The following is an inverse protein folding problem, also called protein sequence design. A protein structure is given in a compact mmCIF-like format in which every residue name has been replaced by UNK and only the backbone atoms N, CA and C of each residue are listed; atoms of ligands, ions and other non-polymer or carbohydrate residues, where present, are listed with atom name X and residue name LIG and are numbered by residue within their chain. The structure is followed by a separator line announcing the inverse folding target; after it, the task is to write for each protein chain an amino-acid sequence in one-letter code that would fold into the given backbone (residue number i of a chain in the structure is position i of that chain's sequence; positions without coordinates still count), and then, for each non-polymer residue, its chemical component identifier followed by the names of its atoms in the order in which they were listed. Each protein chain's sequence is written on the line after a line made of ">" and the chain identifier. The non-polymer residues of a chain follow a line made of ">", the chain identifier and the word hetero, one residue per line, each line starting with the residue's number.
data_IF_869685786747
#
_entry.id   IF_869685786747
#
_cell.length_a   1.000
_cell.length_b   1.000
_cell.length_c   1.000
_cell.angle_alpha   90.00
_cell.angle_beta   90.00
_cell.angle_gamma   90.00
#
_symmetry.space_group_name_H-M   'P 1'
#
loop_
_entity.id
_entity.type
_entity.pdbx_description
1 polymer ?
#
# COMPACT_ATOMS: atom_id res chain seq x y z
N UNK A 1 -4.91 3.06 31.35
CA UNK A 1 -3.60 3.32 30.87
C UNK A 1 -3.44 4.59 29.41
N UNK A 2 -2.57 4.97 29.07
CA UNK A 2 -2.94 6.11 27.97
C UNK A 2 -2.03 5.18 27.66
N UNK A 3 -2.38 5.70 26.15
CA UNK A 3 -2.28 5.32 24.70
C UNK A 3 -2.07 6.28 23.69
N UNK A 4 -0.83 6.59 22.82
CA UNK A 4 -1.24 7.28 21.56
C UNK A 4 -1.48 6.81 20.59
N UNK A 5 -2.36 6.87 19.76
CA UNK A 5 -3.45 6.42 18.32
C UNK A 5 -2.79 7.49 17.75
N UNK A 6 -3.32 6.91 16.30
CA UNK A 6 -3.14 8.20 14.99
C UNK A 6 -5.11 8.18 15.13
N UNK A 7 -4.90 9.34 14.52
CA UNK A 7 -6.57 9.40 13.51
C UNK A 7 -5.84 9.82 11.97
N UNK A 8 -6.55 9.10 11.54
CA UNK A 8 -6.51 9.33 9.55
C UNK A 8 -7.71 10.30 9.60
N UNK A 9 -8.03 11.65 9.50
CA UNK A 9 -9.06 12.65 9.13
C UNK A 9 -9.31 11.98 7.17
N UNK A 10 -10.27 12.70 6.78
CA UNK A 10 -11.10 12.32 5.84
C UNK A 10 -9.99 13.06 4.51
N UNK A 11 -9.24 13.94 4.82
CA UNK A 11 -8.28 14.91 3.85
C UNK A 11 -6.93 13.69 3.60
N UNK A 12 -6.82 12.56 4.50
CA UNK A 12 -5.30 12.30 4.27
C UNK A 12 -4.56 12.34 4.95
N UNK A 13 -4.95 13.09 6.13
CA UNK A 13 -3.88 13.48 7.15
C UNK A 13 -3.80 12.98 8.40
N UNK A 14 -2.60 12.29 8.72
CA UNK A 14 -2.45 11.88 9.92
C UNK A 14 -2.24 12.54 11.16
N UNK A 15 -3.16 12.33 11.77
CA UNK A 15 -3.30 13.06 13.07
C UNK A 15 -2.59 12.11 14.77
N UNK A 16 -2.04 12.44 15.16
CA UNK A 16 -1.45 12.00 16.61
C UNK A 16 -2.45 12.29 17.58
N UNK A 17 -3.26 11.53 18.57
CA UNK A 17 -4.15 11.66 19.70
C UNK A 17 -3.34 10.85 20.91
N UNK A 18 -3.12 11.52 21.96
CA UNK A 18 -2.72 10.97 23.14
C UNK A 18 -4.27 10.76 24.07
N UNK A 19 -4.62 9.75 24.14
CA UNK A 19 -5.50 9.03 24.98
C UNK A 19 -5.09 8.28 26.38
N UNK A 20 -5.64 8.77 27.09
CA UNK A 20 -5.44 8.98 28.64
C UNK A 20 -6.09 7.98 29.20
N UNK A 21 -7.62 7.07 28.75
CA UNK A 21 -8.03 6.13 29.29
C UNK A 21 -8.69 5.28 28.35
N UNK A 22 -7.81 4.60 27.32
CA UNK A 22 -8.12 3.79 26.16
C UNK A 22 -9.35 2.80 26.81
N UNK A 23 -10.16 2.96 25.88
CA UNK A 23 -11.58 2.16 26.10
C UNK A 23 -11.80 1.66 24.26
N UNK A 24 -12.07 0.52 23.70
CA UNK A 24 -12.33 -0.27 22.79
C UNK A 24 -13.76 0.71 22.32
N UNK A 25 -14.39 0.12 23.86
CA UNK A 25 -16.22 0.49 22.86
C UNK A 25 -16.26 1.88 22.25
N UNK A 26 -15.57 2.49 22.62
CA UNK A 26 -15.45 4.17 22.32
C UNK A 26 -14.48 4.64 21.16
N UNK A 27 -13.73 4.01 20.85
CA UNK A 27 -13.27 4.41 19.45
C UNK A 27 -13.79 4.75 18.18
N UNK A 28 -14.96 4.33 17.88
CA UNK A 28 -15.78 5.21 17.31
C UNK A 28 -15.84 6.51 17.45
N UNK A 29 -15.94 7.41 19.05
CA UNK A 29 -16.55 8.61 19.35
C UNK A 29 -15.11 9.15 19.41
N UNK A 30 -13.87 8.69 19.26
CA UNK A 30 -12.66 9.38 18.57
C UNK A 30 -12.30 9.47 16.95
N UNK A 31 -12.88 8.72 16.63
CA UNK A 31 -13.14 9.05 15.20
C UNK A 31 -14.24 10.00 14.68
N UNK A 32 -14.90 10.74 15.66
CA UNK A 32 -16.06 11.71 15.51
C UNK A 32 -17.09 10.94 14.99
N UNK A 33 -17.50 10.20 15.56
CA UNK A 33 -18.73 9.22 15.05
C UNK A 33 -19.98 9.19 16.22
N UNK A 34 -21.05 9.51 15.56
CA UNK A 34 -22.07 9.67 17.13
C UNK A 34 -22.85 7.81 17.31
N UNK A 35 -22.09 7.06 16.33
CA UNK A 35 -22.90 5.78 16.61
C UNK A 35 -21.82 4.72 16.37
N UNK A 36 -21.11 3.50 16.96
CA UNK A 36 -20.71 2.39 16.26
C UNK A 36 -20.95 1.79 15.50
N UNK A 37 -21.96 1.77 14.83
CA UNK A 37 -22.37 1.38 13.61
C UNK A 37 -21.64 1.23 12.07
N UNK A 38 -21.72 -0.04 11.81
CA UNK A 38 -20.33 0.49 10.86
C UNK A 38 -19.23 0.72 10.94
N UNK A 39 -18.70 0.91 11.91
CA UNK A 39 -17.29 1.09 12.71
C UNK A 39 -16.71 -0.19 13.20
N UNK A 40 -15.74 -0.56 12.86
CA UNK A 40 -15.54 -1.71 12.82
C UNK A 40 -13.87 -1.88 12.74
N UNK A 41 -13.40 -3.20 13.49
CA UNK A 41 -11.49 -3.63 12.75
C UNK A 41 -11.83 -4.00 11.27
N UNK A 42 -11.21 -3.28 10.30
CA UNK A 42 -11.28 -3.93 9.42
C UNK A 42 -9.80 -4.96 8.66
N UNK A 43 -8.98 -4.65 9.01
CA UNK A 43 -7.08 -5.63 9.19
C UNK A 43 -6.44 -5.13 10.24
N UNK A 44 -5.79 -6.24 10.31
CA UNK A 44 -4.34 -5.92 11.57
C UNK A 44 -3.24 -6.49 10.66
N UNK A 45 -2.47 -5.78 10.40
CA UNK A 45 -0.75 -5.19 9.64
C UNK A 45 0.18 -6.26 10.86
N UNK A 46 0.69 -7.06 10.81
CA UNK A 46 1.56 -7.55 11.78
C UNK A 46 2.82 -7.51 11.03
N UNK A 47 3.73 -6.90 11.34
CA UNK A 47 5.01 -6.35 10.24
C UNK A 47 6.33 -6.70 11.72
N UNK A 48 7.52 -6.72 11.30
CA UNK A 48 8.80 -7.26 12.46
C UNK A 48 9.55 -6.71 11.45
N UNK A 49 9.78 -5.06 12.50
CA UNK A 49 10.95 -4.21 11.82
C UNK A 49 11.99 -4.10 12.80
N UNK A 50 12.32 -3.17 13.42
CA UNK A 50 13.05 -3.13 14.33
C UNK A 50 12.15 -3.91 15.72
N UNK A 51 11.28 -3.75 16.05
CA UNK A 51 10.49 -4.27 16.94
C UNK A 51 8.93 -4.88 15.91
N UNK A 52 8.15 -5.97 16.97
CA UNK A 52 6.98 -6.32 16.21
C UNK A 52 5.98 -4.97 16.57
N UNK A 53 5.19 -5.13 15.17
CA UNK A 53 4.01 -4.31 15.34
C UNK A 53 2.96 -4.69 15.02
N UNK A 54 2.12 -4.70 15.69
CA UNK A 54 0.49 -5.02 15.19
C UNK A 54 -0.38 -4.24 15.04
N UNK A 55 -0.54 -3.59 14.27
CA UNK A 55 -1.29 -1.82 13.94
C UNK A 55 -2.70 -2.27 13.48
N UNK A 56 -3.67 -2.46 14.16
CA UNK A 56 -4.85 -2.38 13.65
C UNK A 56 -5.73 -1.60 13.49
N UNK A 57 -6.30 -1.53 11.89
CA UNK A 57 -7.82 -0.48 11.36
C UNK A 57 -8.59 -0.23 12.02
N UNK A 58 -8.91 0.67 12.37
CA UNK A 58 -10.42 0.38 12.92
C UNK A 58 -11.28 1.74 11.69
N UNK A 59 -12.11 1.30 10.88
CA UNK A 59 -12.71 2.50 9.94
C UNK A 59 -14.05 2.24 9.68
N UNK A 60 -15.19 2.62 8.68
CA UNK A 60 -16.13 2.98 8.19
C UNK A 60 -16.46 2.29 6.85
N UNK A 61 -16.90 0.99 6.27
CA UNK A 61 -17.11 0.90 4.89
C UNK A 61 -18.41 2.15 4.41
N UNK A 62 -18.92 2.38 4.79
CA UNK A 62 -20.47 3.22 4.52
C UNK A 62 -20.43 4.38 4.92
N UNK A 63 -20.70 5.34 3.92
CA UNK A 63 -20.79 6.74 3.88
C UNK A 63 -21.59 7.21 3.05
N UNK A 64 -21.67 8.95 3.76
CA UNK A 64 -22.36 9.21 2.32
C UNK A 64 -21.03 9.87 0.89
N UNK A 65 -21.41 10.65 -0.28
CA UNK A 65 -20.63 10.69 -1.53
C UNK A 65 -20.08 12.12 -0.89
N UNK A 66 -18.54 12.17 -1.05
CA UNK A 66 -17.94 13.31 -0.24
C UNK A 66 -17.44 13.15 0.84
N UNK A 67 -17.86 11.87 1.84
CA UNK A 67 -17.39 11.87 2.81
C UNK A 67 -16.10 10.37 2.89
N UNK A 68 -15.57 10.30 1.26
CA UNK A 68 -14.36 8.98 1.18
C UNK A 68 -13.41 9.48 1.73
N UNK A 69 -12.66 8.78 2.67
CA UNK A 69 -11.15 8.80 2.98
C UNK A 69 -10.33 8.80 1.89
N UNK A 70 -9.02 9.87 1.80
CA UNK A 70 -8.69 9.45 0.79
C UNK A 70 -7.20 9.42 1.06
N UNK A 71 -7.48 8.97 2.32
CA UNK A 71 -5.78 7.88 2.99
C UNK A 71 -5.79 6.87 1.95
N UNK A 72 -4.47 6.44 1.39
CA UNK A 72 -4.36 5.43 0.99
C UNK A 72 -3.43 4.62 1.60
N UNK A 73 -4.13 3.22 2.16
CA UNK A 73 -3.89 2.53 2.90
C UNK A 73 -2.82 1.29 2.70
N UNK A 74 -2.21 0.55 3.03
CA UNK A 74 -1.73 -0.74 2.56
C UNK A 74 -2.48 -2.10 2.66
N UNK A 75 -1.43 -3.14 1.90
CA UNK A 75 -2.35 -4.19 1.38
C UNK A 75 -2.90 -5.09 2.51
N UNK A 76 -3.76 -5.76 3.15
CA UNK A 76 -4.97 -6.03 1.93
C UNK A 76 -6.14 -5.25 1.35
N UNK A 77 -5.92 -4.03 1.97
CA UNK A 77 -6.90 -3.13 2.14
C UNK A 77 -7.06 -1.97 1.13
N UNK A 78 -6.09 -1.90 0.34
CA UNK A 78 -5.39 -0.88 -0.45
C UNK A 78 -6.63 -0.57 -2.04
N UNK A 79 -7.74 -1.55 -2.17
CA UNK A 79 -8.62 -1.12 -2.80
C UNK A 79 -10.27 -1.55 -2.02
N UNK A 80 -9.96 -0.85 -0.47
CA UNK A 80 -10.78 -0.73 0.04
C UNK A 80 -11.10 1.15 0.50
N UNK A 81 -12.42 1.21 -0.24
CA UNK A 81 -13.42 2.76 0.47
C UNK A 81 -13.45 2.95 2.13
N UNK A 82 -12.73 3.39 2.65
CA UNK A 82 -13.53 4.35 4.05
C UNK A 82 -14.25 5.53 3.66
N UNK A 83 -15.19 5.77 5.02
CA UNK A 83 -15.95 7.03 5.13
C UNK A 83 -15.47 7.28 6.07
N UNK A 84 -15.40 8.79 6.46
CA UNK A 84 -14.93 9.85 7.67
C UNK A 84 -13.29 9.35 7.97
N UNK A 85 -13.55 9.59 9.39
CA UNK A 85 -11.98 9.67 10.13
C UNK A 85 -12.07 8.16 10.38
N UNK A 86 -10.42 7.58 10.12
CA UNK A 86 -9.81 5.98 10.31
C UNK A 86 -9.22 6.07 11.68
N UNK A 87 -9.03 5.14 12.31
CA UNK A 87 -8.28 4.86 13.42
C UNK A 87 -7.15 4.00 13.69
N UNK A 88 -6.20 3.69 13.67
CA UNK A 88 -5.04 3.37 13.60
C UNK A 88 -4.17 2.92 15.62
N UNK A 89 -4.33 1.64 15.85
CA UNK A 89 -3.76 1.26 17.46
C UNK A 89 -2.88 0.60 17.04
N UNK A 90 -1.84 0.48 17.71
CA UNK A 90 -0.68 -0.66 17.95
C UNK A 90 -1.07 -1.60 19.04
N UNK A 91 -0.81 -2.56 18.96
CA UNK A 91 -0.97 -3.83 20.11
C UNK A 91 -0.05 -4.21 20.04
N UNK A 92 0.44 -4.73 21.40
CA UNK A 92 1.50 -5.78 21.60
C UNK A 92 1.11 -7.21 21.61
N UNK A 93 1.62 -8.14 22.00
CA UNK A 93 1.51 -9.83 21.90
C UNK A 93 0.53 -9.97 22.67
N UNK A 94 0.14 -9.75 23.81
CA UNK A 94 -0.58 -9.94 24.63
C UNK A 94 -2.13 -9.02 24.27
N UNK A 95 -2.14 -8.17 23.29
CA UNK A 95 -3.03 -7.80 23.19
C UNK A 95 -3.84 -6.64 23.75
N UNK A 96 -2.35 -5.79 24.27
CA UNK A 96 -2.51 -4.34 24.96
C UNK A 96 -2.43 -3.72 23.92
N UNK A 97 -3.17 -2.26 24.17
CA UNK A 97 -2.57 -1.03 23.52
C UNK A 97 -1.72 -0.36 23.59
N UNK A 98 -0.79 -0.35 22.80
CA UNK A 98 0.74 0.28 22.78
C UNK A 98 1.07 1.94 21.96
N UNK A 99 1.75 2.51 22.40
CA UNK A 99 2.08 3.97 21.76
C UNK A 99 2.60 3.35 20.72
N UNK A 100 1.52 4.35 19.48
CA UNK A 100 2.04 4.63 18.24
C UNK A 100 2.20 5.98 17.73
N UNK A 101 3.72 6.40 17.19
CA UNK A 101 3.70 7.43 16.33
C UNK A 101 3.88 7.29 15.14
N UNK A 102 3.42 8.48 14.88
CA UNK A 102 3.23 8.91 13.38
C UNK A 102 4.84 8.12 12.21
N UNK A 103 5.63 8.27 12.87
CA UNK A 103 6.81 8.32 12.25
C UNK A 103 7.27 6.38 12.66
N UNK A 104 6.74 5.52 13.61
CA UNK A 104 6.98 4.30 13.63
C UNK A 104 5.74 3.69 11.92
N UNK A 105 4.73 4.58 12.09
CA UNK A 105 3.18 4.23 11.48
C UNK A 105 4.12 4.13 9.78
N UNK A 106 4.59 5.04 9.48
CA UNK A 106 5.27 5.77 8.28
C UNK A 106 6.40 4.31 7.95
N UNK A 107 7.35 4.18 9.08
CA UNK A 107 7.89 2.58 8.61
C UNK A 107 7.62 1.42 8.33
N UNK A 108 6.28 1.79 9.13
CA UNK A 108 5.04 0.05 9.18
C UNK A 108 4.92 0.22 7.36
N UNK A 109 4.33 1.30 6.56
CA UNK A 109 3.89 1.82 5.91
C UNK A 109 4.49 1.34 4.77
N UNK A 110 5.90 1.80 4.59
CA UNK A 110 7.01 1.49 3.78
C UNK A 110 6.84 0.30 3.35
N UNK A 111 7.37 -0.28 4.42
CA UNK A 111 7.36 -1.70 4.61
C UNK A 111 6.27 -2.49 3.95
N UNK A 112 4.71 -2.39 3.94
CA UNK A 112 3.95 -3.17 3.77
C UNK A 112 3.71 -2.87 2.11
N UNK A 113 4.05 -1.42 1.50
CA UNK A 113 4.26 -0.74 0.50
C UNK A 113 5.35 -1.64 -0.71
N UNK A 114 6.07 -2.39 0.11
CA UNK A 114 7.34 -2.58 -0.88
C UNK A 114 8.28 -2.23 -0.69
N UNK A 115 8.70 -0.96 0.01
CA UNK A 115 9.40 -0.04 0.43
C UNK A 115 10.37 -0.84 0.98
N UNK A 116 11.82 -0.84 0.27
CA UNK A 116 13.35 -1.16 0.62
C UNK A 116 13.53 -2.25 1.58
N UNK A 117 13.31 -3.44 1.08
CA UNK A 117 14.32 -4.38 2.08
C UNK A 117 15.89 -3.90 1.77
N UNK A 118 16.01 -3.41 3.06
CA UNK A 118 17.38 -2.80 3.29
C UNK A 118 18.27 -3.93 3.04
N UNK A 119 19.02 -3.53 1.46
CA UNK A 119 20.35 -4.37 0.95
C UNK A 119 21.59 -4.60 1.44
N UNK A 120 21.22 -4.63 2.82
CA UNK A 120 22.58 -3.80 4.17
C UNK A 120 22.05 -4.56 5.33
N UNK A 121 21.04 -5.95 5.73
CA UNK A 121 21.10 -6.65 6.64
C UNK A 121 22.17 -7.85 6.55
N UNK A 122 23.11 -8.26 6.50
CA UNK A 122 23.89 -9.32 6.67
C UNK A 122 22.87 -10.21 7.87
N UNK A 123 22.14 -10.81 7.85
CA UNK A 123 22.35 -12.12 8.63
C UNK A 123 21.96 -13.81 7.54
N UNK A 124 22.58 -14.47 7.30
CA UNK A 124 22.60 -15.44 6.53
C UNK A 124 21.63 -16.67 7.09
N UNK A 125 20.58 -16.55 6.31
CA UNK A 125 20.28 -17.58 6.44
C UNK A 125 19.76 -18.56 5.02
N UNK A 126 21.01 -19.19 4.75
CA UNK A 126 21.06 -19.91 3.19
C UNK A 126 19.60 -20.94 3.22
N UNK A 127 18.51 -20.38 1.71
CA UNK A 127 17.73 -21.36 1.91
C UNK A 127 17.67 -20.72 0.45
N UNK A 128 18.47 -22.02 -0.38
CA UNK A 128 18.85 -22.35 -1.57
C UNK A 128 17.53 -23.03 -1.98
N UNK A 129 16.29 -21.64 -2.75
CA UNK A 129 15.52 -21.93 -3.98
C UNK A 129 15.58 -21.72 -5.19
N UNK A 130 16.04 -23.10 -5.73
CA UNK A 130 16.57 -23.41 -7.50
C UNK A 130 15.51 -23.00 -7.82
N UNK A 131 14.76 -21.90 -7.99
CA UNK A 131 13.96 -21.57 -8.80
C UNK A 131 14.57 -21.58 -10.45
N UNK A 132 14.49 -23.08 -10.98
CA UNK A 132 14.56 -23.59 -11.99
C UNK A 132 14.17 -22.48 -13.71
N UNK A 133 15.20 -21.54 -13.81
CA UNK A 133 15.16 -20.77 -14.42
C UNK A 133 14.80 -21.61 -16.18
N UNK A 134 13.34 -21.94 -16.35
CA UNK A 134 12.94 -22.69 -17.86
C UNK A 134 13.43 -22.07 -18.89
N UNK A 135 14.34 -20.62 -18.58
CA UNK A 135 14.74 -19.89 -20.33
C UNK A 135 16.49 -20.36 -20.41
N UNK A 136 17.21 -21.25 -19.47
CA UNK A 136 18.47 -20.74 -19.31
C UNK A 136 19.30 -22.18 -20.51
N UNK A 137 18.14 -23.15 -21.29
CA UNK A 137 18.24 -24.24 -21.56
C UNK A 137 18.19 -23.88 -23.46
N UNK A 138 18.20 -22.42 -23.73
CA UNK A 138 18.10 -22.06 -25.03
C UNK A 138 20.16 -21.77 -25.57
N UNK A 139 20.13 -22.84 -26.13
CA UNK A 139 21.70 -22.39 -26.97
C UNK A 139 21.43 -20.38 -27.66
N UNK A 140 22.86 -19.71 -26.83
CA UNK A 140 22.58 -18.21 -27.63
C UNK A 140 23.74 -18.36 -28.98
N UNK A 141 23.13 -17.70 -29.64
CA UNK A 141 24.28 -17.31 -31.03
C UNK A 141 25.13 -16.69 -30.16
N UNK A 142 26.96 -16.42 -30.77
CA UNK A 142 27.60 -15.82 -30.46
C UNK A 142 27.40 -13.88 -30.45
N UNK A 143 26.08 -13.68 -30.66
CA UNK A 143 25.97 -12.05 -30.30
C UNK A 143 24.44 -11.77 -29.17
N UNK A 144 24.39 -12.95 -28.74
CA UNK A 144 23.36 -13.30 -27.39
C UNK A 144 22.34 -13.16 -27.71
N UNK A 145 21.42 -13.35 -29.25
CA UNK A 145 19.91 -13.41 -29.59
C UNK A 145 19.60 -14.90 -29.40
N UNK A 146 18.83 -15.00 -28.81
CA UNK A 146 17.71 -16.28 -28.73
C UNK A 146 17.25 -16.51 -29.82
N UNK A 147 17.42 -18.41 -30.32
CA UNK A 147 17.20 -18.54 -31.87
C UNK A 147 15.70 -19.28 -31.40
N UNK A 148 15.06 -17.86 -31.30
CA UNK A 148 13.28 -17.92 -31.66
C UNK A 148 13.47 -18.51 -32.82
N UNK A 149 12.65 -19.21 -33.90
CA UNK A 149 12.24 -19.58 -35.01
C UNK A 149 11.79 -18.99 -36.09
N UNK A 150 11.95 -17.20 -35.70
CA UNK A 150 11.89 -16.22 -36.72
C UNK A 150 13.02 -15.53 -37.57
N UNK A 151 12.73 -16.21 -39.02
CA UNK A 151 13.73 -15.77 -39.84
C UNK A 151 12.98 -14.48 -40.11
N UNK A 152 13.74 -13.35 -39.77
CA UNK A 152 13.16 -11.91 -41.04
C UNK A 152 14.31 -11.75 -42.52
N UNK A 153 13.62 -12.59 -42.90
CA UNK A 153 14.03 -11.82 -44.21
C UNK A 153 14.46 -10.85 -44.72
N UNK A 154 16.01 -10.79 -44.85
CA UNK A 154 15.95 -9.06 -45.16
C UNK A 154 16.24 -8.89 -46.04
N UNK A 155 15.05 -8.98 -47.13
CA UNK A 155 15.16 -8.55 -48.38
C UNK A 155 13.27 -8.61 -49.00
N UNK A 156 12.74 -7.46 -48.18
CA UNK A 156 11.85 -7.07 -49.19
C UNK A 156 12.20 -4.92 -48.81
N UNK A 157 11.92 -4.89 -50.31
CA UNK A 157 12.00 -3.43 -50.38
C UNK A 157 10.63 -2.55 -50.57
N UNK A 158 10.06 -1.97 -49.58
CA UNK A 158 8.75 -1.09 -49.82
C UNK A 158 8.42 -0.42 -48.42
N UNK A 159 7.77 0.99 -49.16
CA UNK A 159 7.71 1.92 -48.62
C UNK A 159 7.06 2.56 -47.21
N UNK A 160 7.66 3.99 -46.93
CA UNK A 160 7.43 5.27 -46.23
C UNK A 160 5.80 4.72 -46.29
N UNK A 161 5.03 4.94 -45.21
CA UNK A 161 4.02 5.08 -44.72
C UNK A 161 4.44 6.17 -43.33
N UNK A 162 4.44 7.29 -43.73
CA UNK A 162 4.12 8.74 -42.87
C UNK A 162 2.94 8.52 -42.22
N UNK A 163 2.96 8.26 -40.75
CA UNK A 163 1.95 8.52 -39.88
C UNK A 163 1.87 10.32 -39.42
N UNK A 164 0.44 10.39 -40.12
CA UNK A 164 0.48 12.21 -39.90
C UNK A 164 -0.50 12.27 -38.72
N UNK A 165 0.84 12.81 -37.59
CA UNK A 165 0.11 13.20 -36.29
C UNK A 165 -1.14 14.26 -36.42
N UNK A 166 -2.61 14.13 -36.40
CA UNK A 166 -3.58 15.10 -36.31
C UNK A 166 -3.79 14.99 -35.00
N UNK A 167 -3.64 16.50 -34.74
CA UNK A 167 -3.64 16.90 -33.03
C UNK A 167 -5.22 17.79 -32.86
N UNK A 168 -6.08 17.01 -33.13
CA UNK A 168 -7.10 18.26 -32.47
C UNK A 168 -7.15 18.48 -31.25
N UNK A 169 -6.74 19.52 -30.69
CA UNK A 169 -6.80 20.48 -29.75
C UNK A 169 -8.03 21.13 -29.45
N UNK A 170 -9.14 20.46 -28.63
CA UNK A 170 -10.53 20.89 -28.57
C UNK A 170 -10.51 22.02 -27.44
N UNK A 171 -10.43 23.79 -28.09
CA UNK A 171 -10.75 24.81 -26.98
C UNK A 171 -12.31 24.47 -26.26
N UNK A 172 -12.39 24.13 -25.16
CA UNK A 172 -13.38 24.51 -24.40
C UNK A 172 -14.08 25.36 -24.07
N UNK A 173 -14.46 26.83 -24.16
CA UNK A 173 -14.25 27.85 -23.89
C UNK A 173 -15.47 28.05 -22.54
N UNK A 174 -15.14 29.00 -21.81
CA UNK A 174 -15.35 29.29 -20.51
C UNK A 174 -16.59 30.08 -20.42
N UNK A 175 -17.70 29.54 -19.62
CA UNK A 175 -18.78 30.62 -19.59
C UNK A 175 -18.82 30.27 -17.95
#
# INVERSE_FOLDING_TARGET
>A
MSVSILIVERGGTIKPLKWKSYDETIIYKKAGFRSSDGFEKQTTWSVKLDKKYNISLYAKKNGKANQENKYDYPPPVDKELYFGSNILINYDDEGNPVNLLVEQWNKVYEHLFGGFEDIGGESEEEEEDESKDVYNDLEKTKEGFAKDGFVVDDNDSGDDDYIDCDSELSEEEYI
#
